data_IF_122143337577
#
_entry.id   IF_122143337577
#
_cell.length_a   1.000
_cell.length_b   1.000
_cell.length_c   1.000
_cell.angle_alpha   90.00
_cell.angle_beta   90.00
_cell.angle_gamma   90.00
#
_symmetry.space_group_name_H-M   'P 1'
#
loop_
_entity.id
_entity.type
_entity.pdbx_description
1 polymer ?
#
# COMPACT_ATOMS: atom_id res chain seq x y z
N UNK A 1 -10.26 -4.52 4.06
CA UNK A 1 -10.87 -5.30 4.10
C UNK A 1 -9.80 -5.83 5.37
N UNK A 2 -10.35 -6.70 6.33
CA UNK A 2 -9.87 -8.00 7.00
C UNK A 2 -9.48 -8.81 7.08
N UNK A 3 -8.04 -9.79 7.14
CA UNK A 3 -8.07 -11.29 6.66
C UNK A 3 -7.74 -11.90 8.21
N UNK A 4 -7.54 -13.28 7.85
CA UNK A 4 -7.75 -13.79 8.86
C UNK A 4 -6.76 -13.50 10.10
N UNK A 5 -5.76 -13.30 9.97
CA UNK A 5 -4.85 -12.92 11.10
C UNK A 5 -4.97 -11.51 12.05
N UNK A 6 -6.45 -11.14 11.46
CA UNK A 6 -7.14 -9.36 11.82
C UNK A 6 -6.24 -8.32 10.91
N UNK A 7 -5.55 -8.22 9.96
CA UNK A 7 -4.57 -7.13 9.38
C UNK A 7 -5.84 -6.25 8.26
N UNK A 8 -5.44 -5.13 8.56
CA UNK A 8 -6.68 -4.47 7.60
C UNK A 8 -5.55 -4.29 6.48
N UNK A 9 -6.11 -4.37 5.11
CA UNK A 9 -5.95 -4.28 4.37
C UNK A 9 -6.61 -2.98 3.38
N UNK A 10 -5.96 -2.51 2.19
CA UNK A 10 -6.12 -1.38 1.71
C UNK A 10 -6.05 -1.74 0.25
N UNK A 11 -6.91 -2.06 -0.76
CA UNK A 11 -6.89 -2.20 -2.23
C UNK A 11 -6.92 -0.92 -2.93
N UNK A 12 -5.95 -0.94 -3.16
CA UNK A 12 -5.67 0.26 -4.27
C UNK A 12 -6.09 1.65 -3.52
N UNK A 13 -5.02 2.75 -4.11
CA UNK A 13 -5.14 4.15 -3.20
C UNK A 13 -5.54 5.26 -4.26
N UNK A 14 -6.60 5.13 -4.94
CA UNK A 14 -6.56 6.29 -5.74
C UNK A 14 -6.70 7.80 -5.21
N UNK A 15 -6.91 8.61 -5.97
CA UNK A 15 -6.96 10.38 -5.86
C UNK A 15 -7.75 10.76 -4.83
N UNK A 16 -9.29 9.76 -4.41
CA UNK A 16 -9.91 10.10 -3.51
C UNK A 16 -10.24 9.40 -2.50
N UNK A 17 -9.33 7.78 -1.83
CA UNK A 17 -9.19 7.21 -1.13
C UNK A 17 -8.96 8.23 0.22
N UNK A 18 -7.89 8.80 0.22
CA UNK A 18 -7.45 9.07 1.28
C UNK A 18 -8.76 10.11 2.29
N UNK A 19 -9.17 10.81 1.71
CA UNK A 19 -9.80 11.78 2.09
C UNK A 19 -11.35 11.12 2.37
N UNK A 20 -11.60 9.66 1.69
CA UNK A 20 -12.63 8.91 2.38
C UNK A 20 -12.26 8.26 3.56
N UNK A 21 -10.64 7.95 3.60
CA UNK A 21 -10.37 7.50 4.91
C UNK A 21 -10.37 8.32 6.35
N UNK A 22 -10.28 9.65 6.02
CA UNK A 22 -10.40 10.26 7.08
C UNK A 22 -11.88 10.72 7.37
N UNK A 23 -12.19 10.56 6.35
CA UNK A 23 -13.95 10.76 7.10
C UNK A 23 -14.94 10.02 7.80
N UNK A 24 -14.17 8.76 7.30
CA UNK A 24 -14.53 7.52 8.20
C UNK A 24 -13.93 7.29 10.09
N UNK A 25 -12.84 8.36 10.46
CA UNK A 25 -12.30 8.36 11.39
C UNK A 25 -10.78 7.55 11.49
N UNK A 26 -10.40 7.06 10.29
CA UNK A 26 -9.83 6.02 10.14
C UNK A 26 -8.41 6.29 10.37
N UNK A 27 -7.61 5.47 11.73
CA UNK A 27 -6.45 6.54 12.50
C UNK A 27 -5.66 5.97 11.47
N UNK A 28 -4.22 6.61 11.48
CA UNK A 28 -3.01 6.14 10.95
C UNK A 28 -1.99 4.92 11.15
N UNK A 29 -2.39 4.18 11.76
CA UNK A 29 -1.81 2.74 12.36
C UNK A 29 -3.02 1.68 11.86
N UNK A 30 -4.33 2.04 11.39
CA UNK A 30 -5.31 0.88 11.20
C UNK A 30 -4.98 0.56 9.88
N UNK A 31 -3.92 0.72 8.43
CA UNK A 31 -3.85 -0.29 8.02
C UNK A 31 -2.66 -0.62 8.05
N UNK A 32 -2.52 -2.01 7.67
CA UNK A 32 -1.43 -2.78 7.99
C UNK A 32 -1.16 -3.01 5.70
N UNK A 33 -1.33 -2.75 5.64
CA UNK A 33 -1.18 -3.49 4.06
C UNK A 33 -1.81 -2.91 2.77
N UNK A 34 -0.82 -2.27 1.75
CA UNK A 34 -2.05 -1.79 -0.05
C UNK A 34 -1.37 -2.38 -0.29
N UNK A 35 -3.07 -3.44 -1.48
CA UNK A 35 -2.09 -4.25 -2.75
C UNK A 35 -2.85 -3.13 -3.70
N UNK A 36 -1.74 -2.85 -4.35
CA UNK A 36 -1.96 -2.01 -5.92
C UNK A 36 -2.22 -3.66 -6.96
N UNK A 37 -3.32 -3.48 -7.81
CA UNK A 37 -3.86 -4.26 -8.53
C UNK A 37 -3.41 -3.89 -9.72
N UNK A 38 -2.97 -2.58 -10.08
CA UNK A 38 -2.08 -1.77 -11.31
C UNK A 38 -1.48 -0.76 -10.95
N UNK A 39 -0.94 0.43 -11.91
CA UNK A 39 -0.67 1.37 -11.64
C UNK A 39 -1.34 2.73 -12.72
N UNK A 40 -2.52 2.71 -12.88
CA UNK A 40 -3.55 3.23 -13.07
C UNK A 40 -3.50 4.55 -12.45
N UNK A 41 -3.85 6.11 -12.86
CA UNK A 41 -3.42 7.59 -12.20
C UNK A 41 -4.86 7.06 -10.98
N UNK A 42 -6.42 6.56 -11.38
CA UNK A 42 -7.24 6.80 -10.15
C UNK A 42 -6.59 5.32 -9.39
N UNK A 43 -5.62 4.65 -9.46
CA UNK A 43 -5.38 3.66 -8.34
C UNK A 43 -4.53 3.98 -7.63
N UNK A 44 -3.49 4.29 -7.59
CA UNK A 44 -2.13 4.81 -7.38
C UNK A 44 -2.28 6.08 -6.76
N UNK A 45 -3.00 7.30 -7.84
CA UNK A 45 -2.34 8.96 -6.89
C UNK A 45 -2.42 9.21 -5.97
N UNK A 46 -3.69 8.33 -5.27
CA UNK A 46 -3.57 8.74 -3.87
C UNK A 46 -2.43 8.62 -2.51
N UNK A 47 -1.85 7.41 -3.00
CA UNK A 47 -0.71 6.74 -2.31
C UNK A 47 0.38 7.93 -1.72
N UNK A 48 0.89 9.25 -2.09
CA UNK A 48 1.56 10.50 -1.73
C UNK A 48 0.44 10.84 -1.07
N UNK A 49 -0.38 11.07 -1.07
CA UNK A 49 -1.41 11.74 -0.24
C UNK A 49 -1.38 10.90 0.82
N UNK A 50 -1.95 9.93 1.55
CA UNK A 50 -1.81 9.38 2.26
C UNK A 50 -0.75 8.96 3.32
N UNK A 51 0.28 8.80 2.68
CA UNK A 51 1.86 8.63 2.91
C UNK A 51 2.12 10.11 4.04
N UNK A 52 1.90 11.18 2.61
CA UNK A 52 2.02 12.35 3.53
C UNK A 52 1.36 12.87 4.98
N UNK A 53 0.01 12.24 4.92
CA UNK A 53 -0.53 12.01 6.15
C UNK A 53 -0.49 11.28 6.99
N UNK A 54 0.07 10.05 6.82
CA UNK A 54 0.72 9.23 8.05
C UNK A 54 1.59 9.74 8.82
N UNK A 55 2.70 10.01 8.06
CA UNK A 55 3.83 10.83 8.67
C UNK A 55 3.75 12.26 9.19
N UNK A 56 2.77 13.01 9.31
CA UNK A 56 2.11 14.29 9.84
C UNK A 56 1.90 13.85 11.39
N UNK A 57 0.77 12.87 11.11
CA UNK A 57 -0.20 12.56 12.27
C UNK A 57 0.96 11.33 12.69
N UNK A 58 2.35 11.13 12.51
CA UNK A 58 2.88 10.43 13.56
C UNK A 58 2.77 8.44 13.33
N UNK A 59 2.14 8.02 12.16
CA UNK A 59 2.74 6.63 11.77
C UNK A 59 3.70 5.87 12.89
N UNK A 60 3.28 4.96 13.53
CA UNK A 60 4.66 4.42 14.15
C UNK A 60 4.57 3.09 13.62
N UNK A 61 3.42 2.31 13.08
CA UNK A 61 3.37 1.01 12.04
C UNK A 61 3.82 0.91 11.14
N UNK A 62 4.94 -0.32 10.78
CA UNK A 62 5.51 -0.47 9.37
C UNK A 62 4.35 -0.58 8.50
N UNK A 63 4.20 -0.22 6.95
CA UNK A 63 3.01 -0.21 6.12
C UNK A 63 3.70 -1.50 5.40
N UNK A 64 3.14 -2.90 4.76
CA UNK A 64 3.48 -3.46 3.44
C UNK A 64 2.70 -3.25 2.30
N UNK A 65 3.97 -2.94 1.04
CA UNK A 65 3.37 -2.42 0.03
C UNK A 65 3.11 -3.39 -1.08
N UNK A 66 1.82 -4.08 -1.31
CA UNK A 66 2.36 -5.31 -2.62
C UNK A 66 1.82 -4.59 -3.75
N UNK A 67 2.94 -5.14 -4.60
CA UNK A 67 2.74 -4.83 -6.34
C UNK A 67 3.13 -5.82 -6.72
N UNK A 68 3.06 -5.23 -8.46
CA UNK A 68 4.08 -6.07 -9.50
C UNK A 68 5.21 -5.52 -9.94
N UNK A 69 6.36 -6.00 -10.05
CA UNK A 69 7.77 -5.73 -10.11
C UNK A 69 7.95 -4.51 -11.13
N UNK A 70 7.10 -4.86 -12.01
CA UNK A 70 7.48 -3.87 -13.20
C UNK A 70 6.70 -2.28 -12.34
N UNK A 71 5.78 -2.45 -11.47
CA UNK A 71 4.99 -1.28 -11.21
C UNK A 71 5.91 -0.63 -9.77
N UNK A 72 6.47 -1.16 -9.32
CA UNK A 72 7.21 -0.75 -7.83
C UNK A 72 8.08 0.32 -8.32
N UNK A 73 8.77 0.69 -9.12
CA UNK A 73 9.23 2.00 -9.44
C UNK A 73 8.29 3.31 -9.61
N UNK A 74 7.53 2.88 -9.99
CA UNK A 74 6.52 4.05 -9.73
C UNK A 74 5.44 4.30 -9.12
N UNK A 75 5.62 3.59 -8.41
CA UNK A 75 4.61 3.77 -5.81
C UNK A 75 5.60 4.24 -5.54
N UNK A 76 6.88 3.91 -6.10
CA UNK A 76 8.40 4.19 -4.60
C UNK A 76 8.41 5.86 -5.18
N UNK A 77 8.33 6.33 -6.42
CA UNK A 77 8.62 7.43 -6.80
C UNK A 77 7.63 8.20 -6.27
N UNK A 78 6.04 8.02 -6.35
CA UNK A 78 4.95 8.43 -5.46
C UNK A 78 4.84 8.46 -3.98
N UNK A 79 5.62 7.03 -3.35
CA UNK A 79 5.83 7.05 -1.84
C UNK A 79 6.97 8.01 -1.45
N UNK A 80 8.21 8.53 -2.70
CA UNK A 80 9.57 9.42 -2.19
C UNK A 80 8.89 11.17 -2.17
N UNK A 81 7.87 11.26 -3.21
CA UNK A 81 6.97 12.33 -3.62
C UNK A 81 5.78 12.85 -1.83
N UNK A 82 6.32 11.87 -0.99
CA UNK A 82 4.66 12.33 0.12
C UNK A 82 5.84 13.23 1.10
N UNK A 83 7.32 13.37 1.21
CA UNK A 83 7.89 14.07 2.04
C UNK A 83 9.22 14.65 1.86
N UNK A 84 9.00 14.60 0.27
CA UNK A 84 10.02 16.01 -0.36
C UNK A 84 10.18 17.26 0.03
N UNK A 85 11.73 17.09 0.39
CA UNK A 85 12.86 16.19 -0.32
C UNK A 85 13.26 15.05 0.68
N UNK A 86 12.78 15.24 2.00
CA UNK A 86 13.83 14.03 2.74
C UNK A 86 12.91 12.78 2.21
N UNK A 87 13.15 11.49 2.42
CA UNK A 87 12.86 10.46 1.93
C UNK A 87 12.73 9.80 3.53
N UNK A 88 12.85 9.73 4.52
CA UNK A 88 12.23 9.38 6.07
C UNK A 88 10.53 10.01 6.07
N UNK A 89 10.01 8.79 6.12
CA UNK A 89 8.31 8.94 6.70
C UNK A 89 8.27 8.87 7.55
N UNK A 90 9.77 8.19 8.79
CA UNK A 90 8.86 7.79 10.71
C UNK A 90 8.47 6.80 10.63
N UNK A 91 8.27 6.12 9.42
CA UNK A 91 7.91 4.27 9.53
C UNK A 91 8.54 3.55 8.47
N UNK A 92 8.66 2.57 8.21
CA UNK A 92 9.00 1.68 7.34
C UNK A 92 8.14 1.49 6.48
N UNK A 93 8.16 1.45 4.78
CA UNK A 93 7.30 0.57 3.81
C UNK A 93 7.95 -0.47 3.37
N UNK A 94 7.57 -1.89 3.95
CA UNK A 94 8.27 -3.01 3.20
C UNK A 94 7.25 -3.44 1.79
N UNK A 95 8.66 -3.29 0.46
CA UNK A 95 7.51 -3.71 -0.77
C UNK A 95 7.91 -5.53 -0.75
N UNK A 96 6.89 -5.73 -1.17
CA UNK A 96 6.88 -6.92 -1.38
C UNK A 96 6.17 -7.43 -2.83
N UNK A 97 6.82 -8.08 -3.49
CA UNK A 97 6.57 -8.33 -4.74
C UNK A 97 5.34 -9.63 -4.88
N UNK A 98 3.89 -9.19 -5.70
CA UNK A 98 3.29 -9.83 -6.56
C UNK A 98 3.11 -10.22 -7.80
N UNK A 99 3.67 -11.33 -7.84
CA UNK A 99 3.65 -12.34 -8.82
C UNK A 99 2.55 -12.60 -9.15
N UNK A 100 1.90 -12.69 -10.47
CA UNK A 100 0.77 -13.34 -10.85
C UNK A 100 0.75 -14.63 -10.68
N UNK A 101 -0.32 -15.42 -10.29
CA UNK A 101 -0.40 -16.59 -9.91
C UNK A 101 -0.28 -17.60 -11.62
N UNK A 102 1.31 -17.52 -12.36
CA UNK A 102 1.47 -17.82 -13.34
C UNK A 102 0.83 -19.73 -13.76
N UNK A 103 0.03 -20.10 -14.24
CA UNK A 103 -0.17 -21.42 -14.78
C UNK A 103 1.30 -22.40 -15.18
N UNK A 104 1.38 -22.48 -14.17
CA UNK A 104 2.77 -23.98 -14.05
C UNK A 104 4.19 -23.45 -13.46
N UNK A 105 3.97 -24.32 -12.10
CA UNK A 105 5.29 -25.11 -11.46
C UNK A 105 6.24 -23.92 -10.68
N UNK A 106 6.32 -24.52 -9.76
CA UNK A 106 7.41 -24.27 -8.55
C UNK A 106 8.17 -23.37 -8.62
N UNK A 107 8.38 -22.93 -7.13
CA UNK A 107 9.69 -22.53 -6.78
C UNK A 107 9.76 -21.07 -6.00
N UNK A 108 9.08 -20.87 -5.25
CA UNK A 108 8.96 -19.57 -4.08
C UNK A 108 7.58 -19.01 -4.33
N UNK A 109 6.83 -19.22 -2.93
CA UNK A 109 5.61 -18.88 -2.67
C UNK A 109 5.43 -17.47 -3.09
N UNK A 110 4.48 -17.30 -4.13
CA UNK A 110 3.63 -15.62 -4.32
C UNK A 110 2.58 -15.87 -3.49
N UNK A 111 3.30 -15.05 -2.62
CA UNK A 111 1.51 -14.42 -1.80
C UNK A 111 0.62 -14.17 -2.81
N UNK A 112 -0.68 -15.01 -3.36
CA UNK A 112 -1.53 -15.10 -3.86
C UNK A 112 -2.48 -13.33 -2.93
N UNK A 113 -3.08 -12.88 -4.11
CA UNK A 113 -4.17 -11.63 -3.63
C UNK A 113 -4.77 -11.87 -2.35
N UNK A 114 -5.68 -11.50 -0.87
CA UNK A 114 -5.82 -11.87 0.11
C UNK A 114 -7.33 -12.69 -0.59
N UNK A 115 -7.76 -14.11 0.09
CA UNK A 115 -8.13 -14.81 -0.06
C UNK A 115 -9.55 -14.20 0.66
N UNK A 116 -11.07 -14.09 -0.17
CA UNK A 116 -11.84 -13.16 0.54
C UNK A 116 -12.99 -14.49 1.22
N UNK A 117 -12.86 -14.10 2.31
CA UNK A 117 -13.82 -15.17 3.34
C UNK A 117 -15.20 -14.14 3.39
#
# INVERSE_FOLDING_TARGET
MIDADNKQWLIDCGPTVPRVLWQRGGEVNDIDAIYFTHVHPDHCTGLTALLNHWKSYSRQKPVIIYCQPAQQPVLMQLAALANWPQADLGFTIDWQECREAGRGRTGRSALPPPSMS
#
